data_IF_340314854044
#
_entry.id   IF_340314854044
#
_cell.length_a   1.000
_cell.length_b   1.000
_cell.length_c   1.000
_cell.angle_alpha   90.00
_cell.angle_beta   90.00
_cell.angle_gamma   90.00
#
_symmetry.space_group_name_H-M   'P 1'
#
loop_
_entity.id
_entity.type
_entity.pdbx_description
1 polymer ?
#
# COMPACT_ATOMS: atom_id res chain seq x y z
N UNK A 1 -19.73 0.79 -4.29
CA UNK A 1 -19.13 -0.48 -5.31
C UNK A 1 -18.14 -1.19 -4.34
N UNK A 2 -18.70 -2.16 -5.17
CA UNK A 2 -18.82 -3.77 -4.39
C UNK A 2 -17.69 -4.76 -5.05
N UNK A 3 -16.40 -4.44 -4.57
CA UNK A 3 -15.04 -5.63 -5.50
C UNK A 3 -14.67 -6.52 -4.10
N UNK A 4 -16.23 -7.48 -3.80
CA UNK A 4 -16.00 -8.68 -3.25
C UNK A 4 -15.78 -9.52 -4.40
N UNK A 5 -15.05 -10.57 -4.05
CA UNK A 5 -14.62 -12.13 -4.62
C UNK A 5 -13.37 -12.02 -5.67
N UNK A 6 -12.67 -10.61 -5.84
CA UNK A 6 -11.56 -10.29 -5.90
C UNK A 6 -10.93 -10.82 -4.53
N UNK A 7 -9.09 -11.25 -4.70
CA UNK A 7 -8.61 -11.61 -3.98
C UNK A 7 -7.00 -10.12 -4.01
N UNK A 8 -7.37 -9.59 -4.86
CA UNK A 8 -6.55 -8.15 -4.44
C UNK A 8 -7.32 -7.09 -4.81
N UNK A 9 -7.79 -6.16 -4.56
CA UNK A 9 -8.86 -4.80 -4.37
C UNK A 9 -8.32 -3.72 -4.03
N UNK A 10 -8.56 -2.62 -4.66
CA UNK A 10 -7.68 -1.13 -4.35
C UNK A 10 -9.29 0.05 -4.54
N UNK A 11 -8.53 0.63 -3.70
CA UNK A 11 -9.22 2.18 -2.85
C UNK A 11 -8.36 3.08 -2.68
N UNK A 12 -9.19 4.27 -2.41
CA UNK A 12 -8.41 5.47 -1.56
C UNK A 12 -9.05 5.40 -0.41
N UNK A 13 -7.93 5.63 0.26
CA UNK A 13 -8.32 6.58 1.80
C UNK A 13 -9.42 5.21 2.66
N UNK A 14 -10.58 5.91 3.91
CA UNK A 14 -11.16 5.41 4.41
C UNK A 14 -12.23 4.99 3.65
N UNK A 15 -12.77 6.07 2.46
CA UNK A 15 -13.96 5.44 1.58
C UNK A 15 -13.74 4.02 0.91
N UNK A 16 -12.23 4.01 0.59
CA UNK A 16 -11.93 2.78 -0.19
C UNK A 16 -11.85 1.40 0.43
N UNK A 17 -11.34 1.66 1.92
CA UNK A 17 -11.49 0.74 2.45
C UNK A 17 -12.52 0.20 3.03
N UNK A 18 -13.58 1.11 3.24
CA UNK A 18 -15.05 0.90 3.17
C UNK A 18 -15.60 -0.28 2.22
N UNK A 19 -14.96 -0.15 1.10
CA UNK A 19 -15.71 -0.33 0.10
C UNK A 19 -14.86 -2.12 -0.62
N UNK A 20 -13.32 -1.95 0.22
CA UNK A 20 -12.22 -3.23 -0.35
C UNK A 20 -12.80 -4.19 0.63
N UNK A 21 -12.36 -3.53 1.90
CA UNK A 21 -11.66 -4.14 3.16
C UNK A 21 -13.01 -5.02 4.31
N UNK A 22 -14.21 -5.11 3.76
CA UNK A 22 -15.17 -5.93 4.52
C UNK A 22 -14.76 -7.22 5.04
N UNK A 23 -14.18 -7.64 4.12
CA UNK A 23 -13.80 -9.18 4.37
C UNK A 23 -12.32 -9.50 4.24
N UNK A 24 -11.60 -8.28 4.35
CA UNK A 24 -9.94 -8.19 3.75
C UNK A 24 -9.35 -9.48 4.94
N UNK A 25 -8.28 -10.14 4.82
CA UNK A 25 -7.41 -10.70 5.80
C UNK A 25 -6.37 -9.67 6.32
N UNK A 26 -5.72 -9.14 4.96
CA UNK A 26 -5.14 -7.98 4.82
C UNK A 26 -5.21 -6.67 4.42
N UNK A 27 -4.86 -5.76 5.00
CA UNK A 27 -4.65 -4.56 4.40
C UNK A 27 -3.18 -3.94 3.94
N UNK A 28 -3.03 -3.42 2.94
CA UNK A 28 -1.90 -2.56 2.83
C UNK A 28 -2.43 -1.01 2.72
N UNK A 29 -1.85 -0.54 3.67
CA UNK A 29 -1.64 1.19 3.83
C UNK A 29 -0.58 1.32 2.99
N UNK A 30 -1.07 2.18 1.84
CA UNK A 30 0.10 2.72 0.89
C UNK A 30 0.58 4.29 0.90
N UNK A 31 0.98 4.88 1.30
CA UNK A 31 1.69 6.22 1.70
C UNK A 31 2.78 6.60 0.66
N UNK A 32 2.72 7.12 -0.50
CA UNK A 32 4.11 7.43 -1.31
C UNK A 32 4.83 8.07 -0.80
N UNK A 33 4.49 9.68 0.18
CA UNK A 33 5.46 10.19 0.76
C UNK A 33 4.56 10.77 1.65
N UNK A 34 4.80 10.21 2.65
CA UNK A 34 4.48 10.23 4.48
C UNK A 34 5.41 11.01 4.81
N UNK A 35 4.60 12.47 4.94
CA UNK A 35 4.63 13.50 5.57
C UNK A 35 5.83 13.43 7.11
N UNK A 36 6.99 13.54 7.40
CA UNK A 36 7.72 13.50 8.84
C UNK A 36 6.36 13.97 9.43
N UNK A 37 6.48 13.53 10.55
CA UNK A 37 5.15 13.96 12.18
C UNK A 37 6.62 14.63 12.60
N UNK A 38 6.21 16.35 13.12
CA UNK A 38 7.81 16.70 13.81
C UNK A 38 7.02 16.66 15.31
N UNK A 39 7.91 15.62 15.59
CA UNK A 39 7.78 15.05 16.73
C UNK A 39 9.11 14.53 17.21
N UNK A 40 9.68 15.21 18.50
CA UNK A 40 11.47 14.82 18.69
C UNK A 40 11.23 13.79 19.85
N UNK A 41 11.43 11.95 19.33
CA UNK A 41 11.25 10.76 19.98
C UNK A 41 11.64 9.84 18.97
N UNK A 42 12.79 9.17 19.51
CA UNK A 42 13.35 8.20 18.56
C UNK A 42 12.63 6.74 17.74
N UNK A 43 11.49 6.85 17.73
CA UNK A 43 10.15 6.18 16.39
C UNK A 43 9.45 6.82 15.68
N UNK A 44 9.64 7.26 14.51
CA UNK A 44 8.88 7.74 13.34
C UNK A 44 7.73 7.31 13.23
N UNK A 45 6.79 7.57 14.24
CA UNK A 45 5.47 7.10 14.36
C UNK A 45 4.56 8.07 13.08
N UNK A 46 4.15 7.40 11.90
CA UNK A 46 3.96 7.78 11.03
C UNK A 46 2.34 8.00 11.06
N UNK A 47 1.88 8.99 12.34
CA UNK A 47 0.69 9.16 12.47
C UNK A 47 0.13 10.78 12.04
N UNK A 48 -0.84 10.71 11.17
CA UNK A 48 -1.46 11.87 10.56
C UNK A 48 -2.48 11.37 10.79
N UNK A 49 -3.69 12.17 10.75
CA UNK A 49 -4.98 12.05 11.14
C UNK A 49 -5.59 11.72 10.28
N UNK A 50 -4.88 11.18 9.28
CA UNK A 50 -5.98 9.95 7.95
C UNK A 50 -5.35 8.84 8.31
N UNK A 51 -4.44 8.00 8.69
CA UNK A 51 -4.08 6.85 9.24
C UNK A 51 -4.60 6.71 10.76
N UNK A 52 -4.65 7.73 11.10
CA UNK A 52 -5.73 7.31 12.88
C UNK A 52 -7.04 6.96 12.59
N UNK A 53 -7.80 7.65 10.98
CA UNK A 53 -9.19 7.38 10.69
C UNK A 53 -8.96 5.78 10.13
N UNK A 54 -8.33 5.31 9.65
CA UNK A 54 -7.95 4.01 8.80
C UNK A 54 -7.93 3.43 9.98
N UNK A 55 -7.00 3.18 10.96
CA UNK A 55 -6.87 2.46 11.86
C UNK A 55 -8.40 2.00 12.69
N UNK A 56 -8.70 3.23 13.01
CA UNK A 56 -10.17 2.82 13.32
C UNK A 56 -11.23 2.18 12.84
N UNK A 57 -10.98 2.32 11.24
CA UNK A 57 -12.30 2.16 10.28
C UNK A 57 -11.67 0.53 9.93
N UNK A 58 -10.96 0.02 9.87
CA UNK A 58 -10.26 -1.30 9.64
C UNK A 58 -10.78 -2.25 10.80
N UNK A 59 -11.65 -3.30 9.76
CA UNK A 59 -12.05 -4.69 10.43
C UNK A 59 -11.02 -5.24 11.09
N UNK A 60 -11.24 -5.02 12.74
CA UNK A 60 -10.62 -5.98 13.56
C UNK A 60 -9.66 -7.17 13.65
N UNK A 61 -10.52 -8.02 12.75
CA UNK A 61 -9.38 -9.37 12.69
C UNK A 61 -8.59 -9.17 11.15
N UNK A 62 -8.26 -8.02 10.47
CA UNK A 62 -7.67 -7.45 9.49
C UNK A 62 -6.21 -7.36 10.17
N UNK A 63 -5.22 -7.90 9.10
CA UNK A 63 -3.56 -7.82 9.63
C UNK A 63 -3.02 -6.45 9.01
N UNK A 64 -2.82 -5.44 9.62
CA UNK A 64 -2.57 -4.13 8.85
C UNK A 64 -0.75 -3.61 8.76
N UNK A 65 -0.18 -3.52 7.34
CA UNK A 65 0.71 -3.08 7.10
C UNK A 65 0.88 -2.04 6.19
N UNK A 66 1.64 -1.11 6.17
CA UNK A 66 2.27 -0.15 5.98
C UNK A 66 3.37 -0.73 4.34
N UNK A 67 3.02 0.33 3.06
CA UNK A 67 3.55 0.00 2.17
C UNK A 67 4.30 1.55 0.92
N UNK A 68 5.12 1.77 0.89
CA UNK A 68 5.37 2.97 -0.32
C UNK A 68 6.24 2.13 -1.64
N UNK A 69 6.68 3.33 -2.48
CA UNK A 69 6.91 2.61 -3.69
C UNK A 69 8.35 2.01 -3.42
N UNK A 70 9.36 2.09 -2.46
CA UNK A 70 10.54 1.75 -1.79
C UNK A 70 9.99 -0.10 -1.41
N UNK A 71 9.02 0.04 -0.58
CA UNK A 71 8.72 -1.12 0.27
C UNK A 71 8.07 -2.44 -0.32
N UNK A 72 7.35 -1.85 -1.45
CA UNK A 72 6.77 -2.48 -2.30
C UNK A 72 6.85 -3.84 -2.86
N UNK A 73 7.85 -3.87 -3.22
CA UNK A 73 8.23 -5.21 -3.32
C UNK A 73 7.79 -6.82 -2.53
N UNK A 74 9.11 -6.11 -0.94
CA UNK A 74 8.98 -6.55 0.26
C UNK A 74 7.33 -6.98 0.99
N UNK A 75 6.85 -5.73 0.76
CA UNK A 75 5.30 -6.66 1.33
C UNK A 75 4.29 -6.83 0.34
N UNK A 76 4.33 -7.07 -0.63
CA UNK A 76 3.70 -8.46 -1.49
C UNK A 76 4.70 -9.87 -0.78
N UNK A 77 6.06 -9.81 -0.73
CA UNK A 77 6.70 -10.96 -0.29
C UNK A 77 6.11 -11.19 0.83
N UNK A 78 5.96 -10.41 1.85
CA UNK A 78 5.55 -10.41 3.31
C UNK A 78 3.97 -10.98 3.02
N UNK A 79 3.07 -10.68 2.51
CA UNK A 79 1.93 -11.19 2.58
C UNK A 79 1.78 -12.74 1.60
N UNK A 80 3.10 -12.83 0.80
CA UNK A 80 2.66 -14.23 -0.02
C UNK A 80 3.33 -15.37 1.08
N UNK A 81 4.18 -14.96 2.01
CA UNK A 81 4.96 -16.09 3.13
C UNK A 81 4.00 -15.51 4.04
N UNK A 82 2.66 -15.03 4.52
CA UNK A 82 1.52 -15.13 5.38
C UNK A 82 0.57 -15.95 4.89
N UNK A 83 0.21 -15.68 3.51
CA UNK A 83 -0.89 -16.48 3.25
C UNK A 83 -0.42 -18.38 2.66
N UNK A 84 1.17 -18.53 2.67
CA UNK A 84 1.86 -19.71 2.68
C UNK A 84 1.78 -20.31 4.11
N UNK A 85 2.21 -19.41 5.14
CA UNK A 85 1.60 -19.72 6.83
C UNK A 85 0.36 -20.50 6.76
N UNK A 86 -0.39 -19.61 6.81
CA UNK A 86 -1.90 -19.79 6.68
C UNK A 86 -2.36 -21.31 5.71
N UNK A 87 -1.82 -21.80 4.58
CA UNK A 87 -2.10 -22.86 3.66
C UNK A 87 -3.50 -22.36 3.09
N UNK A 88 -3.93 -21.23 2.93
CA UNK A 88 -5.52 -20.67 2.42
C UNK A 88 -5.17 -19.29 1.85
N UNK A 89 -5.95 -19.00 0.76
CA UNK A 89 -6.34 -17.99 -0.02
C UNK A 89 -6.85 -17.09 0.70
N UNK A 90 -5.55 -15.34 1.13
CA UNK A 90 -5.89 -14.49 2.05
C UNK A 90 -6.36 -13.25 0.47
N UNK A 91 -7.58 -12.87 1.43
CA UNK A 91 -8.13 -11.68 0.45
C UNK A 91 -7.20 -10.11 0.90
N UNK A 92 -6.98 -9.36 0.27
CA UNK A 92 -5.71 -8.43 0.14
C UNK A 92 -6.97 -7.09 -0.19
N UNK A 93 -6.76 -6.28 0.57
CA UNK A 93 -7.15 -4.68 0.56
C UNK A 93 -6.03 -3.75 0.15
N UNK A 94 -5.20 -3.08 -1.12
CA UNK A 94 -4.57 -2.09 -1.15
C UNK A 94 -5.01 -0.74 -0.79
N UNK A 95 -5.14 0.17 -0.08
CA UNK A 95 -5.46 1.66 0.43
C UNK A 95 -4.65 2.36 0.18
N UNK A 96 -4.70 3.36 -1.05
CA UNK A 96 -3.80 4.32 -1.37
C UNK A 96 -4.12 5.04 0.08
N UNK A 97 -3.31 6.11 0.60
CA UNK A 97 -3.11 7.24 1.78
C UNK A 97 -4.40 8.29 1.52
N UNK A 98 -4.06 8.84 0.16
CA UNK A 98 -4.73 10.23 0.00
C UNK A 98 -6.38 9.72 0.07
N UNK A 99 -7.19 10.63 0.45
CA UNK A 99 -8.71 10.56 0.53
C UNK A 99 -9.39 10.71 -1.14
N UNK A 100 -8.25 11.47 -1.64
CA UNK A 100 -9.05 11.15 -3.24
C UNK A 100 -8.02 11.32 -4.35
N UNK A 101 -7.79 10.92 -5.31
CA UNK A 101 -6.81 10.96 -6.22
C UNK A 101 -5.78 11.47 -6.28
N UNK A 102 -4.90 10.86 -5.64
CA UNK A 102 -2.99 11.14 -6.01
C UNK A 102 -2.67 10.51 -6.78
N UNK A 103 -1.66 11.02 -7.46
CA UNK A 103 -0.99 10.27 -8.66
C UNK A 103 0.32 9.70 -7.91
N UNK A 104 1.15 10.24 -6.95
CA UNK A 104 2.15 9.21 -6.45
C UNK A 104 1.22 8.36 -5.48
N UNK A 105 0.25 8.20 -4.54
CA UNK A 105 0.02 7.10 -3.98
C UNK A 105 -0.72 5.97 -5.09
N UNK A 106 -1.49 6.60 -6.09
CA UNK A 106 -1.63 5.64 -6.71
C UNK A 106 -1.27 5.21 -7.73
N UNK A 107 0.63 5.63 -7.95
CA UNK A 107 1.01 4.71 -8.59
C UNK A 107 1.77 4.00 -7.21
N UNK A 108 2.01 4.35 -6.07
CA UNK A 108 2.85 3.64 -5.60
C UNK A 108 1.84 2.24 -5.11
N UNK A 109 0.34 2.13 -4.95
CA UNK A 109 -0.23 1.49 -4.72
C UNK A 109 -0.28 0.64 -5.81
N UNK A 110 -0.08 0.99 -7.09
CA UNK A 110 -0.04 0.36 -8.34
C UNK A 110 1.56 -0.99 -8.46
N UNK A 111 2.54 -0.19 -7.53
CA UNK A 111 3.83 -1.23 -7.61
C UNK A 111 3.84 -1.88 -6.67
N UNK A 112 2.61 -1.86 -5.56
CA UNK A 112 2.32 -2.67 -4.68
C UNK A 112 1.57 -3.76 -5.20
N UNK A 113 0.59 -3.69 -6.13
CA UNK A 113 -0.26 -4.09 -6.68
C UNK A 113 0.83 -5.41 -8.15
N UNK A 114 1.36 -4.70 -8.97
CA UNK A 114 2.62 -5.11 -9.58
C UNK A 114 3.40 -6.55 -8.77
N UNK A 115 3.78 -5.88 -7.95
CA UNK A 115 4.50 -7.05 -7.10
C UNK A 115 3.80 -8.26 -6.54
N UNK A 116 2.24 -8.08 -6.30
CA UNK A 116 1.83 -9.12 -5.47
C UNK A 116 1.48 -10.21 -7.05
N UNK A 117 1.28 -9.37 -8.22
CA UNK A 117 1.24 -10.04 -9.46
C UNK A 117 1.84 -10.71 -9.75
N UNK A 118 3.54 -10.65 -9.51
CA UNK A 118 4.72 -10.92 -10.25
C UNK A 118 4.88 -12.14 -9.10
N UNK A 119 4.25 -12.11 -7.87
CA UNK A 119 4.07 -13.24 -6.84
C UNK A 119 2.96 -14.46 -7.08
N UNK A 120 2.13 -13.55 -8.36
CA UNK A 120 0.88 -15.15 -8.25
C UNK A 120 -0.17 -14.51 -8.04
N UNK A 121 -0.41 -13.18 -7.00
CA UNK A 121 -1.65 -12.87 -6.50
C UNK A 121 -2.11 -12.09 -7.57
N UNK A 122 -2.61 -12.44 -8.48
CA UNK A 122 -3.23 -11.58 -9.70
C UNK A 122 -4.51 -11.68 -9.98
N UNK A 123 -5.00 -12.48 -8.64
CA UNK A 123 -6.51 -12.18 -9.02
C UNK A 123 -7.09 -10.77 -8.88
N UNK A 124 -7.11 -9.87 -9.59
CA UNK A 124 -7.06 -8.29 -9.05
C UNK A 124 -8.49 -8.00 -9.73
N UNK A 125 -9.23 -7.05 -8.81
CA UNK A 125 -10.48 -5.58 -9.20
C UNK A 125 -10.17 -5.12 -10.47
N UNK A 126 -11.04 -4.80 -11.14
CA UNK A 126 -10.39 -3.95 -12.14
C UNK A 126 -9.88 -2.69 -11.80
N UNK A 127 -9.83 -1.87 -10.65
CA UNK A 127 -9.09 -0.82 -10.30
C UNK A 127 -7.94 -1.01 -9.72
N UNK A 128 -7.85 -2.55 -8.92
CA UNK A 128 -6.63 -2.76 -8.93
C UNK A 128 -5.76 -3.13 -10.29
N UNK A 129 -6.27 -3.81 -11.33
CA UNK A 129 -5.67 -3.54 -12.59
C UNK A 129 -5.24 -2.54 -12.97
N UNK A 130 -6.23 -1.43 -12.94
CA UNK A 130 -5.86 -0.41 -13.28
C UNK A 130 -4.44 0.93 -12.79
N UNK A 131 -4.46 0.47 -11.37
CA UNK A 131 -3.55 1.09 -10.85
C UNK A 131 -2.22 0.43 -11.13
N UNK A 132 -1.89 -1.09 -11.28
CA UNK A 132 -1.06 -1.98 -11.89
C UNK A 132 -0.37 -1.52 -13.09
N UNK A 133 -1.39 -1.71 -14.35
CA UNK A 133 -1.05 -0.82 -15.67
C UNK A 133 -0.74 0.26 -15.44
N UNK A 134 -1.24 1.12 -14.81
CA UNK A 134 -0.77 2.51 -14.75
C UNK A 134 0.89 2.66 -14.25
N UNK A 135 1.00 2.11 -13.33
CA UNK A 135 2.51 1.83 -12.67
C UNK A 135 3.25 1.29 -13.74
N UNK A 136 3.36 -0.21 -14.01
CA UNK A 136 3.80 -0.55 -15.33
C UNK A 136 4.24 0.26 -16.46
N UNK A 137 3.15 0.55 -16.90
CA UNK A 137 3.26 1.89 -18.20
C UNK A 137 4.16 3.07 -17.76
N UNK A 138 4.22 3.58 -16.95
CA UNK A 138 5.40 4.80 -16.26
C UNK A 138 6.53 4.23 -15.64
N UNK A 139 6.42 2.81 -15.18
CA UNK A 139 7.53 2.15 -14.30
C UNK A 139 8.91 2.75 -14.86
N UNK A 140 9.76 3.19 -15.67
CA UNK A 140 10.47 3.54 -16.08
C UNK A 140 10.63 5.63 -15.85
N UNK A 141 9.28 5.88 -15.21
CA UNK A 141 8.61 7.62 -15.31
C UNK A 141 8.34 7.69 -14.13
N UNK A 142 8.47 6.87 -13.33
CA UNK A 142 7.57 6.86 -12.29
C UNK A 142 8.28 7.92 -11.54
N UNK A 143 9.56 7.69 -11.04
CA UNK A 143 10.25 8.81 -10.26
C UNK A 143 10.16 10.27 -10.46
N UNK A 144 9.92 10.59 -11.98
CA UNK A 144 9.43 11.87 -12.72
C UNK A 144 8.09 12.22 -11.98
N UNK A 145 6.99 11.54 -12.30
CA UNK A 145 5.70 11.54 -12.19
C UNK A 145 5.03 12.05 -10.60
N UNK A 146 6.32 10.90 -9.94
CA UNK A 146 5.83 11.30 -8.44
C UNK A 146 6.84 12.78 -7.83
N UNK A 147 7.57 13.07 -8.31
CA UNK A 147 8.56 13.89 -7.88
C UNK A 147 7.55 15.62 -8.74
N UNK A 148 6.56 15.78 -9.68
CA UNK A 148 5.97 16.49 -10.23
C UNK A 148 4.55 16.37 -9.64
N UNK A 149 4.27 15.83 -8.37
CA UNK A 149 2.92 15.13 -8.00
C UNK A 149 2.80 16.45 -7.37
N UNK A 150 1.29 16.48 -6.99
CA UNK A 150 1.24 18.25 -6.14
C UNK A 150 1.91 17.67 -4.45
N UNK A 151 1.75 16.20 -3.87
CA UNK A 151 2.72 16.28 -2.52
C UNK A 151 4.17 15.94 -3.02
N UNK A 152 4.75 15.65 -4.23
CA UNK A 152 6.00 15.58 -4.58
C UNK A 152 6.51 16.65 -4.46
N UNK A 153 5.91 17.65 -5.11
CA UNK A 153 5.96 19.43 -5.30
C UNK A 153 6.44 19.84 -3.33
N UNK A 154 5.61 19.75 -2.71
CA UNK A 154 5.71 20.19 -1.56
C UNK A 154 6.72 19.45 -0.59
N UNK A 155 6.69 18.43 -0.79
CA UNK A 155 7.62 17.39 0.19
C UNK A 155 9.08 17.44 -0.50
N UNK A 156 9.76 18.05 -1.40
CA UNK A 156 10.85 17.94 -1.97
C UNK A 156 11.46 16.21 -1.61
N UNK A 157 10.90 14.86 -2.30
CA UNK A 157 11.80 13.95 -1.34
C UNK A 157 12.65 13.72 -2.15
N UNK A 158 13.55 13.05 -1.02
CA UNK A 158 14.73 12.24 -2.25
C UNK A 158 14.52 11.32 -2.59
N UNK A 159 15.89 11.17 -3.36
CA UNK A 159 15.34 10.46 -4.52
C UNK A 159 14.99 8.84 -4.44
N UNK A 160 15.70 8.60 -3.24
CA UNK A 160 15.45 6.96 -2.62
C UNK A 160 14.48 6.68 -2.14
N UNK A 161 13.68 7.40 -1.97
CA UNK A 161 12.12 7.27 -1.61
C UNK A 161 10.94 7.23 -3.22
N UNK A 162 11.83 7.50 -3.84
CA UNK A 162 11.14 7.96 -5.61
C UNK A 162 11.33 6.29 -6.40
N UNK A 163 11.74 5.32 -6.19
CA UNK A 163 12.34 4.01 -6.74
C UNK A 163 11.87 3.39 -5.44
N UNK A 164 11.87 1.91 -6.40
CA UNK A 164 12.08 0.52 -5.34
C UNK A 164 13.00 0.40 -5.24
N UNK A 165 13.04 0.04 -3.74
CA UNK A 165 14.41 -1.05 -3.08
C UNK A 165 14.23 -1.92 -3.19
N UNK A 166 15.96 -2.23 -3.94
CA UNK A 166 16.33 -3.58 -4.69
C UNK A 166 17.06 -4.62 -2.76
N UNK A 167 17.13 -3.72 -1.94
CA UNK A 167 17.90 -4.34 -0.83
C UNK A 167 17.12 -4.41 0.19
N UNK A 168 15.95 -3.81 0.18
CA UNK A 168 15.18 -3.94 1.19
C UNK A 168 14.33 -5.73 1.23
N UNK A 169 14.17 -5.96 2.68
CA UNK A 169 13.49 -7.06 3.11
C UNK A 169 12.51 -7.33 3.75
N UNK A 170 12.11 -8.43 3.71
CA UNK A 170 10.73 -8.46 4.58
C UNK A 170 10.94 -7.92 5.74
N UNK A 171 11.87 -8.11 6.80
CA UNK A 171 12.37 -7.08 8.00
C UNK A 171 11.99 -5.79 7.97
N UNK A 172 11.68 -4.98 6.85
CA UNK A 172 11.38 -3.84 6.55
C UNK A 172 10.08 -3.25 6.29
N UNK A 173 9.35 -4.07 6.45
CA UNK A 173 7.56 -4.47 6.04
C UNK A 173 7.65 -3.95 7.44
N UNK A 174 6.94 -3.00 7.85
CA UNK A 174 6.05 -2.11 8.96
C UNK A 174 4.57 -2.89 8.76
N UNK A 175 4.19 -3.37 10.48
CA UNK A 175 3.49 -4.16 10.54
C UNK A 175 2.67 -3.37 11.77
N UNK A 176 1.73 -2.97 11.20
CA UNK A 176 0.93 -1.94 11.78
C UNK A 176 -0.16 -2.40 13.31
N UNK A 177 -0.62 -3.62 12.50
CA UNK A 177 -1.39 -4.23 13.40
C UNK A 177 -1.52 -5.76 12.85
N UNK A 178 -0.77 -6.65 13.90
CA UNK A 178 -0.66 -8.16 13.80
C UNK A 178 -1.90 -8.92 14.46
N UNK A 179 -2.74 -9.63 13.36
CA UNK A 179 -3.62 -10.46 14.11
C UNK A 179 -3.51 -12.32 13.95
N UNK A 180 -1.80 -12.14 13.52
CA UNK A 180 -1.80 -13.64 12.89
C UNK A 180 -1.77 -14.58 14.19
N UNK A 181 -2.80 -15.31 14.03
CA UNK A 181 -1.95 -16.42 15.50
C UNK A 181 -1.28 -17.26 15.33
#
# INVERSE_FOLDING_TARGET
>A
MQQAGYQVRFGFGVEGLRACASDADIIIWVDALPTPTPTPMPTPTMIDDRFAHLVSAAPALATLISANLPTSRVAAQWVLDHQTNVNRRLAIAVIAASPVYAVDDFLAAGSVIDALSELGLDATSPEAAAAEAAYRGLKNAVAHVMSASVAGREIAPERARLRVDTDATVADVVVIRDVRS
#
